data_IF_458220771497
#
_entry.id   IF_458220771497
#
_cell.length_a   1.000
_cell.length_b   1.000
_cell.length_c   1.000
_cell.angle_alpha   90.00
_cell.angle_beta   90.00
_cell.angle_gamma   90.00
#
_symmetry.space_group_name_H-M   'P 1'
#
loop_
_entity.id
_entity.type
_entity.pdbx_description
1 polymer ?
#
# COMPACT_ATOMS: atom_id res chain seq x y z
N UNK A 1 8.54 -20.22 5.54
CA UNK A 1 8.12 -18.94 5.27
C UNK A 1 6.83 -18.65 4.05
N UNK A 2 6.50 -17.56 4.53
CA UNK A 2 5.16 -16.87 4.14
C UNK A 2 5.68 -16.96 2.26
N UNK A 3 4.94 -16.59 1.81
CA UNK A 3 4.69 -16.26 -0.13
C UNK A 3 4.21 -15.04 0.03
N UNK A 4 4.82 -13.99 -0.03
CA UNK A 4 3.77 -12.82 0.20
C UNK A 4 3.37 -12.58 -1.43
N UNK A 5 4.19 -13.02 -2.80
CA UNK A 5 3.13 -12.71 -3.98
C UNK A 5 2.18 -13.36 -3.81
N UNK A 6 2.22 -14.69 -4.07
CA UNK A 6 1.07 -15.34 -3.52
C UNK A 6 -0.22 -14.99 -2.71
N UNK A 7 0.07 -14.28 -1.44
CA UNK A 7 -0.69 -13.84 -0.50
C UNK A 7 -1.30 -12.45 -1.08
N UNK A 8 -0.35 -11.24 -1.95
CA UNK A 8 -1.09 -10.15 -3.00
C UNK A 8 -1.59 -10.72 -4.42
N UNK A 9 -1.68 -11.61 -4.56
CA UNK A 9 -2.35 -12.62 -5.67
C UNK A 9 -3.86 -13.14 -5.19
N UNK A 10 -4.10 -13.70 -4.23
CA UNK A 10 -5.13 -13.60 -3.06
C UNK A 10 -6.16 -12.68 -3.16
N UNK A 11 -5.10 -11.26 -2.62
CA UNK A 11 -5.83 -10.26 -2.94
C UNK A 11 -6.65 -10.10 -3.99
N UNK A 12 -5.85 -9.62 -4.54
CA UNK A 12 -5.79 -9.37 -6.24
C UNK A 12 -7.42 -10.31 -6.62
N UNK A 13 -6.95 -11.66 -6.29
CA UNK A 13 -8.28 -12.29 -7.07
C UNK A 13 -9.88 -11.78 -5.79
N UNK A 14 -9.57 -11.69 -4.74
CA UNK A 14 -10.74 -11.09 -3.67
C UNK A 14 -11.15 -9.91 -4.10
N UNK A 15 -10.29 -8.87 -4.64
CA UNK A 15 -10.77 -7.72 -4.98
C UNK A 15 -11.90 -7.19 -6.60
N UNK A 16 -11.01 -9.06 -7.13
CA UNK A 16 -12.08 -8.93 -8.43
C UNK A 16 -13.51 -9.74 -8.49
N UNK A 17 -13.35 -10.57 -7.12
CA UNK A 17 -14.41 -11.14 -7.05
C UNK A 17 -15.80 -10.25 -5.89
N UNK A 18 -15.29 -9.06 -5.76
CA UNK A 18 -15.85 -8.21 -4.67
C UNK A 18 -15.70 -9.04 -3.18
N UNK A 19 -15.06 -9.61 -2.98
CA UNK A 19 -14.63 -10.30 -1.35
C UNK A 19 -14.14 -9.27 -0.65
N UNK A 20 -13.60 -8.52 -0.82
CA UNK A 20 -12.54 -7.52 -0.41
C UNK A 20 -13.93 -6.02 0.44
N UNK A 21 -14.99 -6.09 -0.73
CA UNK A 21 -15.96 -4.91 -0.60
C UNK A 21 -16.18 -4.90 1.29
N UNK A 22 -17.08 -6.24 1.72
CA UNK A 22 -17.66 -6.30 2.86
C UNK A 22 -16.23 -6.34 4.00
N UNK A 23 -15.42 -6.61 3.71
CA UNK A 23 -13.89 -6.26 4.63
C UNK A 23 -13.87 -5.11 4.67
N UNK A 24 -13.56 -3.75 3.85
CA UNK A 24 -13.58 -2.83 3.43
C UNK A 24 -14.33 -1.92 3.95
N UNK A 25 -15.57 -1.77 3.89
CA UNK A 25 -16.83 -1.28 3.97
C UNK A 25 -17.00 -1.37 5.62
N UNK A 26 -16.98 -2.86 6.12
CA UNK A 26 -16.94 -3.08 7.72
C UNK A 26 -15.95 -1.97 8.63
N UNK A 27 -14.85 -1.69 7.96
CA UNK A 27 -13.72 -0.81 8.45
C UNK A 27 -13.98 0.30 8.35
N UNK A 28 -15.02 1.02 7.14
CA UNK A 28 -14.45 2.35 6.69
C UNK A 28 -13.50 2.77 6.05
N UNK A 29 -13.01 1.38 4.92
CA UNK A 29 -12.15 1.95 4.50
C UNK A 29 -12.57 2.96 3.34
N UNK A 30 -12.18 3.37 2.54
CA UNK A 30 -12.26 4.55 1.54
C UNK A 30 -11.24 4.11 0.16
N UNK A 31 -10.32 3.80 0.51
CA UNK A 31 -9.04 3.41 -0.68
C UNK A 31 -7.92 2.28 0.06
N UNK A 32 -7.73 0.92 -0.76
CA UNK A 32 -7.16 0.40 -0.07
C UNK A 32 -6.33 -0.13 -1.26
N UNK A 33 -4.43 0.03 -1.11
CA UNK A 33 -4.04 -0.54 -2.29
C UNK A 33 -2.69 -1.16 -1.62
N UNK A 34 -1.81 -2.06 -2.40
CA UNK A 34 -0.73 -2.70 -2.26
C UNK A 34 0.66 -2.08 -3.17
N UNK A 35 1.89 -2.28 -2.56
CA UNK A 35 2.91 -1.24 -2.70
C UNK A 35 3.93 -2.04 -2.13
N UNK A 36 5.17 -1.60 -2.39
CA UNK A 36 6.61 -2.25 -2.13
C UNK A 36 6.69 -3.21 -2.55
N UNK A 37 7.74 -4.15 -2.26
CA UNK A 37 8.42 -5.22 -2.90
C UNK A 37 7.05 -6.49 -3.11
N UNK A 38 6.12 -6.59 -2.84
CA UNK A 38 5.25 -7.51 -3.41
C UNK A 38 4.91 -7.26 -4.96
N UNK A 39 4.85 -6.01 -5.00
CA UNK A 39 3.98 -5.57 -6.37
C UNK A 39 4.99 -5.30 -7.66
N UNK A 40 6.74 -5.41 -7.51
CA UNK A 40 7.33 -5.03 -8.52
C UNK A 40 7.23 -6.34 -9.39
N UNK A 41 7.39 -5.87 -10.44
CA UNK A 41 6.90 -6.71 -11.88
C UNK A 41 8.20 -7.01 -12.22
N UNK A 42 9.37 -6.89 -11.59
CA UNK A 42 10.64 -7.25 -12.16
C UNK A 42 10.92 -9.42 -12.01
N UNK A 43 9.43 -10.03 -11.52
CA UNK A 43 8.92 -11.16 -12.15
C UNK A 43 10.30 -11.51 -12.93
N UNK A 44 10.25 -12.98 -13.37
CA UNK A 44 11.40 -13.40 -13.92
C UNK A 44 12.18 -13.88 -14.75
N UNK A 45 12.00 -12.29 -15.89
CA UNK A 45 12.63 -12.20 -17.20
C UNK A 45 13.84 -11.54 -17.19
N UNK A 46 14.18 -10.30 -15.78
CA UNK A 46 15.19 -9.44 -16.28
C UNK A 46 16.25 -9.95 -15.59
N UNK A 47 15.92 -11.40 -15.26
CA UNK A 47 16.60 -12.40 -14.10
C UNK A 47 18.12 -12.82 -15.17
N UNK A 48 18.51 -12.23 -15.92
CA UNK A 48 19.58 -12.79 -17.35
C UNK A 48 20.46 -12.10 -17.08
N UNK A 49 20.69 -10.67 -16.70
CA UNK A 49 21.54 -9.51 -17.02
C UNK A 49 22.38 -8.75 -16.05
N UNK A 50 21.61 -9.25 -14.94
CA UNK A 50 21.81 -8.67 -13.12
C UNK A 50 22.54 -9.78 -12.24
N UNK A 51 23.21 -10.06 -12.14
CA UNK A 51 24.30 -10.82 -10.77
C UNK A 51 23.60 -10.34 -9.38
N UNK A 52 22.89 -9.86 -9.11
CA UNK A 52 22.36 -9.78 -7.66
C UNK A 52 21.10 -10.57 -7.19
N UNK A 53 21.38 -11.17 -6.09
CA UNK A 53 20.88 -12.61 -5.39
C UNK A 53 19.16 -12.01 -5.22
N UNK A 54 18.40 -12.55 -6.42
CA UNK A 54 16.83 -12.12 -5.73
C UNK A 54 15.90 -12.23 -4.57
N UNK A 55 16.12 -11.24 -3.57
CA UNK A 55 15.14 -11.26 -2.73
C UNK A 55 13.78 -11.57 -2.64
N UNK A 56 13.26 -12.83 -2.64
CA UNK A 56 11.56 -12.57 -2.38
C UNK A 56 11.28 -11.60 -1.44
N UNK A 57 9.97 -10.68 -1.73
CA UNK A 57 9.20 -9.91 -0.86
C UNK A 57 9.33 -10.80 0.60
N UNK A 58 9.71 -9.55 1.65
CA UNK A 58 9.70 -9.56 2.91
C UNK A 58 8.11 -9.84 3.76
N UNK A 59 7.47 -9.01 3.42
CA UNK A 59 6.20 -8.34 3.73
C UNK A 59 5.38 -8.42 2.88
N UNK A 60 3.89 -7.89 3.31
CA UNK A 60 2.84 -7.54 1.96
C UNK A 60 2.66 -6.29 2.61
N UNK A 61 3.15 -4.62 1.75
CA UNK A 61 2.95 -3.55 2.48
C UNK A 61 1.67 -3.29 1.64
N UNK A 62 0.50 -2.46 2.55
CA UNK A 62 -0.68 -2.45 2.03
C UNK A 62 -0.85 -0.84 2.45
N UNK A 63 -1.28 0.10 1.60
CA UNK A 63 -1.45 1.51 1.81
C UNK A 63 -3.13 1.76 2.23
N UNK A 64 -3.49 2.43 3.13
CA UNK A 64 -5.42 2.61 3.52
C UNK A 64 -5.43 3.77 3.88
N UNK A 65 -6.86 3.98 3.53
CA UNK A 65 -7.16 5.44 3.69
C UNK A 65 -8.73 4.61 4.09
N UNK A 66 -9.15 5.48 5.82
CA UNK A 66 -9.96 5.06 6.45
C UNK A 66 -10.79 6.66 6.51
N UNK A 67 -12.45 6.36 6.26
CA UNK A 67 -12.94 7.75 6.50
C UNK A 67 -13.08 8.55 7.81
N UNK A 68 -12.91 9.77 7.76
CA UNK A 68 -12.32 10.29 8.89
C UNK A 68 -13.02 10.86 10.15
N UNK A 69 -14.13 10.37 9.63
CA UNK A 69 -15.71 9.98 10.98
C UNK A 69 -15.17 8.37 12.01
N UNK A 70 -14.50 7.87 11.15
CA UNK A 70 -14.16 6.59 11.70
C UNK A 70 -13.05 6.40 12.57
N UNK A 71 -12.97 5.57 13.92
CA UNK A 71 -12.08 5.32 14.68
C UNK A 71 -11.40 4.23 13.93
N UNK A 72 -9.80 4.56 13.80
CA UNK A 72 -10.06 3.13 13.16
C UNK A 72 -9.19 2.00 13.63
N UNK A 73 -9.98 1.41 13.78
CA UNK A 73 -9.08 -0.45 13.76
C UNK A 73 -8.61 -1.26 12.88
N UNK A 74 -7.12 -0.35 12.93
CA UNK A 74 -6.12 -1.29 11.86
C UNK A 74 -5.62 -2.31 12.52
N UNK A 75 -5.42 -2.51 13.50
CA UNK A 75 -5.46 -3.89 13.99
C UNK A 75 -6.30 -5.12 13.48
N UNK A 76 -7.73 -5.15 13.79
CA UNK A 76 -9.08 -5.71 13.42
C UNK A 76 -8.84 -5.98 11.56
N UNK A 77 -8.60 -4.78 11.45
CA UNK A 77 -8.47 -4.80 9.36
C UNK A 77 -7.19 -5.77 9.43
N UNK A 78 -6.11 -5.71 9.44
CA UNK A 78 -4.74 -6.55 9.31
C UNK A 78 -5.32 -7.71 9.27
N UNK A 79 -6.16 -8.53 10.39
CA UNK A 79 -6.25 -9.47 11.05
C UNK A 79 -7.20 -9.96 10.16
N UNK A 80 -7.77 -9.14 9.96
CA UNK A 80 -9.63 -9.55 8.41
C UNK A 80 -8.91 -9.86 7.08
N UNK A 81 -7.74 -8.97 6.61
CA UNK A 81 -7.14 -9.24 5.55
C UNK A 81 -6.07 -10.32 5.65
N UNK A 82 -5.44 -10.36 6.36
CA UNK A 82 -4.99 -11.94 7.03
C UNK A 82 -6.10 -13.18 6.79
N UNK A 83 -7.25 -12.94 6.70
CA UNK A 83 -7.99 -13.98 6.66
C UNK A 83 -8.29 -14.19 5.41
N UNK A 84 -8.32 -13.33 4.21
CA UNK A 84 -8.43 -13.24 3.15
C UNK A 84 -7.38 -13.89 2.21
N UNK A 85 -6.52 -13.31 2.67
CA UNK A 85 -5.15 -13.71 2.23
C UNK A 85 -4.21 -14.59 2.63
N UNK A 86 -4.30 -15.25 3.40
CA UNK A 86 -3.90 -16.42 4.38
C UNK A 86 -2.40 -16.14 4.81
N UNK A 87 -1.63 -17.01 5.33
CA UNK A 87 -0.07 -16.42 5.67
C UNK A 87 0.88 -15.44 5.14
N UNK A 88 0.58 -14.13 5.44
CA UNK A 88 1.22 -13.45 4.71
C UNK A 88 1.70 -12.16 6.54
N UNK A 89 3.36 -11.93 6.44
CA UNK A 89 3.29 -10.64 7.17
C UNK A 89 2.54 -9.24 6.28
N UNK A 90 2.03 -8.28 6.95
CA UNK A 90 0.99 -7.43 6.58
C UNK A 90 1.36 -6.35 7.09
N UNK A 91 2.09 -5.49 6.72
CA UNK A 91 2.35 -3.66 7.22
C UNK A 91 1.46 -2.33 6.36
N UNK A 92 0.33 -2.28 7.21
CA UNK A 92 -0.48 -1.09 7.17
C UNK A 92 0.01 0.39 6.90
N UNK A 93 -0.29 1.09 5.98
CA UNK A 93 0.25 2.62 6.03
C UNK A 93 -1.09 3.29 6.16
N UNK A 94 -1.22 4.04 7.07
CA UNK A 94 -2.18 4.89 6.86
C UNK A 94 -2.40 6.56 6.59
N UNK A 95 -2.83 6.10 5.84
CA UNK A 95 -2.53 6.96 4.84
C UNK A 95 -3.14 8.56 5.66
N UNK A 96 -3.77 9.05 6.45
CA UNK A 96 -4.08 9.93 6.90
C UNK A 96 -3.28 10.77 8.14
N UNK A 97 -2.47 9.74 8.34
CA UNK A 97 -1.08 9.97 9.22
C UNK A 97 0.20 9.64 9.06
N UNK A 98 0.82 9.15 7.83
CA UNK A 98 1.39 8.96 7.09
C UNK A 98 2.55 10.47 6.43
N UNK A 99 3.69 10.29 6.76
CA UNK A 99 4.88 12.09 5.72
C UNK A 99 4.23 11.83 5.00
N UNK A 100 4.10 12.61 3.93
CA UNK A 100 4.04 13.18 2.45
C UNK A 100 4.34 11.78 1.54
N UNK A 101 6.46 11.59 1.79
CA UNK A 101 6.78 10.27 0.86
C UNK A 101 6.03 9.15 1.00
N UNK A 102 6.02 8.94 2.34
CA UNK A 102 5.58 7.26 2.51
C UNK A 102 3.94 7.24 2.11
N UNK A 103 2.86 8.53 2.61
CA UNK A 103 1.68 8.12 1.32
C UNK A 103 2.05 8.73 -0.45
N UNK A 104 2.79 9.22 -0.84
CA UNK A 104 2.95 9.02 -2.61
C UNK A 104 3.47 7.70 -2.82
N UNK A 105 4.44 7.14 -2.09
CA UNK A 105 5.41 5.32 -2.00
C UNK A 105 4.39 4.37 -2.19
N UNK A 106 2.76 4.84 -0.87
CA UNK A 106 2.17 3.66 -0.53
C UNK A 106 0.88 3.95 -1.87
N UNK A 107 1.02 5.02 -2.68
CA UNK A 107 -0.22 5.39 -3.72
C UNK A 107 0.23 4.96 -5.22
N UNK A 108 1.80 6.00 -5.50
CA UNK A 108 2.01 5.86 -6.61
C UNK A 108 3.33 4.48 -7.49
N UNK A 109 2.49 3.97 -8.27
CA UNK A 109 2.90 2.86 -8.81
C UNK A 109 2.57 1.59 -7.97
N UNK A 110 1.72 2.28 -7.18
CA UNK A 110 0.97 0.81 -5.72
C UNK A 110 -0.38 0.80 -6.51
N UNK A 111 -0.78 -1.07 -6.31
CA UNK A 111 -1.74 -1.68 -7.50
C UNK A 111 -3.19 -1.23 -6.16
N UNK A 112 -3.65 -0.94 -6.48
CA UNK A 112 -5.30 -0.57 -6.29
C UNK A 112 -6.36 -2.21 -6.46
N UNK A 113 -6.84 -2.25 -4.80
CA UNK A 113 -7.57 -3.48 -4.38
C UNK A 113 -8.82 -3.11 -3.85
N UNK A 114 -9.38 -1.55 -3.83
CA UNK A 114 -10.68 -1.02 -3.24
C UNK A 114 -10.64 0.00 -3.03
N UNK A 115 -12.24 0.54 -4.09
CA UNK A 115 -11.92 2.05 -3.48
C UNK A 115 -13.57 2.31 -3.45
N UNK A 116 -14.15 2.85 -2.21
CA UNK A 116 -15.56 3.06 -1.81
C UNK A 116 -15.91 3.96 -2.57
N UNK A 117 -15.61 4.31 -4.36
CA UNK A 117 -16.44 5.19 -5.20
C UNK A 117 -15.49 5.14 -5.97
N UNK A 118 -15.92 4.95 -7.91
CA UNK A 118 -15.42 5.24 -8.60
C UNK A 118 -14.15 6.13 -8.81
N UNK A 119 -12.67 5.89 -9.13
CA UNK A 119 -11.63 6.63 -8.92
C UNK A 119 -11.61 7.72 -7.22
N UNK A 120 -11.60 7.02 -6.37
CA UNK A 120 -11.33 7.22 -5.17
C UNK A 120 -9.61 7.12 -4.99
N UNK A 121 -9.28 6.35 -6.02
CA UNK A 121 -7.79 5.63 -5.62
C UNK A 121 -6.66 6.56 -6.57
N UNK A 122 -7.49 7.26 -7.57
CA UNK A 122 -6.97 7.82 -8.50
C UNK A 122 -6.74 9.43 -7.72
N UNK A 123 -7.94 9.99 -7.11
CA UNK A 123 -7.70 11.23 -6.77
C UNK A 123 -6.70 10.99 -5.44
N UNK A 124 -6.90 9.80 -4.68
CA UNK A 124 -5.79 9.75 -3.40
C UNK A 124 -4.39 9.81 -3.81
N UNK A 125 -4.04 8.94 -5.12
CA UNK A 125 -3.18 9.76 -5.75
C UNK A 125 -2.35 10.66 -6.11
N UNK A 126 -3.81 11.79 -6.80
CA UNK A 126 -2.99 13.07 -7.34
C UNK A 126 -2.94 13.97 -6.29
N UNK A 127 -3.50 13.57 -5.03
CA UNK A 127 -3.46 14.44 -3.60
C UNK A 127 -2.10 14.37 -3.00
N UNK A 128 -1.48 13.05 -3.19
CA UNK A 128 -0.27 12.67 -2.45
C UNK A 128 0.69 12.88 -3.12
N UNK A 129 0.77 13.06 -4.94
CA UNK A 129 1.87 13.93 -5.79
C UNK A 129 1.98 14.98 -5.40
N UNK A 130 0.68 15.99 -5.21
CA UNK A 130 1.08 17.28 -4.66
C UNK A 130 1.06 17.96 -3.59
N UNK A 131 1.19 17.24 -2.26
CA UNK A 131 1.44 17.70 -1.09
C UNK A 131 2.72 17.22 -1.02
N UNK A 132 3.04 16.33 -1.42
CA UNK A 132 5.26 15.73 -2.02
C UNK A 132 5.84 16.96 -2.44
N UNK A 133 5.03 17.56 -3.71
CA UNK A 133 5.67 18.62 -3.82
C UNK A 133 5.89 19.81 -3.36
N UNK A 134 4.06 19.99 -2.44
CA UNK A 134 4.36 21.22 -1.83
C UNK A 134 5.39 21.02 -0.62
N UNK A 135 6.06 20.28 -0.11
CA UNK A 135 6.46 19.71 0.89
C UNK A 135 7.93 19.16 1.02
N UNK A 136 8.22 19.26 -0.51
CA UNK A 136 9.64 19.32 -0.85
C UNK A 136 10.88 20.23 0.13
N UNK A 137 10.41 21.53 -0.13
CA UNK A 137 11.27 22.42 0.09
C UNK A 137 11.61 22.45 1.71
N UNK A 138 10.69 22.08 2.66
CA UNK A 138 10.73 21.34 3.96
C UNK A 138 11.66 20.23 3.98
N UNK A 139 11.49 19.07 3.17
CA UNK A 139 12.65 18.10 3.85
C UNK A 139 13.38 18.51 2.83
N UNK A 140 13.74 19.16 2.61
CA UNK A 140 15.52 20.00 1.81
C UNK A 140 16.06 20.50 2.98
N UNK A 141 15.26 21.64 3.95
CA UNK A 141 15.77 21.85 4.55
C UNK A 141 16.25 21.30 5.77
N UNK A 142 15.29 20.33 6.02
CA UNK A 142 15.56 19.23 6.91
C UNK A 142 17.21 18.36 6.76
N UNK A 143 17.14 17.99 5.62
CA UNK A 143 18.19 17.46 4.93
C UNK A 143 19.24 18.09 5.40
N UNK A 144 19.26 19.61 5.17
CA UNK A 144 20.21 20.39 5.34
C UNK A 144 21.04 20.67 6.73
N UNK A 145 19.80 20.59 7.75
CA UNK A 145 20.00 21.12 9.28
C UNK A 145 20.55 19.65 9.30
N UNK A 146 20.32 18.09 8.95
CA UNK A 146 21.03 17.08 9.44
C UNK A 146 22.49 16.78 9.18
N UNK A 147 22.61 17.05 8.16
CA UNK A 147 24.11 17.08 7.22
C UNK A 147 25.31 18.37 7.93
N UNK A 148 24.83 19.10 8.36
CA UNK A 148 25.16 20.41 9.52
C UNK A 148 25.66 20.09 11.01
#
# INVERSE_FOLDING_TARGET
MADHRAALGRLLAAATAGALDAVCERFGVEVLGAFGSATDPDSPELRAWFVYPWRAPRDLDLAVRIAADTHPDLVGLAAALHAVCGPAEIDLLDLRTAEPVATTAGLVGGVPLYEHRPGAFAEAQVAAVLEELDTAWLRRLELELLSS
#
